data_IF_384970360337
#
_entry.id   IF_384970360337
#
_cell.length_a   1.000
_cell.length_b   1.000
_cell.length_c   1.000
_cell.angle_alpha   90.00
_cell.angle_beta   90.00
_cell.angle_gamma   90.00
#
_symmetry.space_group_name_H-M   'P 1'
#
loop_
_entity.id
_entity.type
_entity.pdbx_description
1 polymer ?
#
# COMPACT_ATOMS: atom_id res chain seq x y z
N UNK A 1 -7.48 -18.79 8.69
CA UNK A 1 -5.89 -18.88 8.21
C UNK A 1 -5.77 -17.15 7.60
N UNK A 2 -4.85 -16.46 8.19
CA UNK A 2 -4.69 -15.17 8.28
C UNK A 2 -4.12 -15.50 6.37
N UNK A 3 -4.47 -14.65 5.63
CA UNK A 3 -4.45 -14.39 4.62
C UNK A 3 -2.78 -13.40 4.29
N UNK A 4 -2.03 -14.10 4.44
CA UNK A 4 -0.66 -13.91 4.29
C UNK A 4 -0.71 -13.23 2.95
N UNK A 5 -0.28 -11.75 2.71
CA UNK A 5 0.37 -10.81 1.43
C UNK A 5 1.32 -10.53 1.93
N UNK A 6 2.42 -10.88 0.55
CA UNK A 6 3.99 -10.63 0.89
C UNK A 6 4.36 -9.43 -0.22
N UNK A 7 4.94 -8.63 -0.08
CA UNK A 7 5.20 -7.48 -0.78
C UNK A 7 5.91 -7.57 -1.49
N UNK A 8 6.69 -7.24 -2.59
CA UNK A 8 8.34 -7.70 -3.21
C UNK A 8 8.71 -5.92 -2.62
N UNK A 9 9.47 -5.90 -1.74
CA UNK A 9 10.32 -4.86 -1.28
C UNK A 9 11.62 -4.48 -2.00
N UNK A 10 11.88 -4.75 -3.38
CA UNK A 10 12.79 -4.04 -4.26
C UNK A 10 12.32 -3.26 -4.58
N UNK A 11 13.52 -2.79 -5.99
CA UNK A 11 13.39 -1.25 -5.93
C UNK A 11 12.39 -1.80 -7.36
N UNK A 12 12.34 -3.11 -8.33
CA UNK A 12 11.95 -3.08 -8.97
C UNK A 12 10.14 -3.73 -8.78
N UNK A 13 10.25 -4.00 -7.48
CA UNK A 13 9.07 -4.73 -6.70
C UNK A 13 7.89 -3.94 -6.50
N UNK A 14 7.99 -2.35 -7.82
CA UNK A 14 6.92 -1.04 -7.31
C UNK A 14 7.31 -0.29 -8.58
N UNK A 15 5.84 0.47 -8.88
CA UNK A 15 6.04 1.60 -9.82
C UNK A 15 4.79 2.35 -9.55
N UNK A 16 5.42 3.73 -9.96
CA UNK A 16 4.28 4.98 -9.60
C UNK A 16 3.09 4.51 -11.02
N UNK A 17 1.83 4.48 -10.98
CA UNK A 17 1.12 4.48 -12.19
C UNK A 17 -0.16 5.24 -12.07
N UNK A 18 0.08 6.63 -12.58
CA UNK A 18 -0.95 7.50 -12.18
C UNK A 18 -0.92 7.89 -10.68
N UNK A 19 -2.15 8.00 -10.00
CA UNK A 19 -1.92 8.70 -8.79
C UNK A 19 -2.04 7.79 -7.83
N UNK A 20 -1.53 6.60 -8.12
CA UNK A 20 -0.97 5.02 -7.11
C UNK A 20 0.33 4.90 -7.42
N UNK A 21 1.02 4.01 -6.38
CA UNK A 21 1.71 3.15 -5.91
C UNK A 21 1.68 1.87 -5.92
N UNK A 22 1.97 1.32 -7.16
CA UNK A 22 1.71 -0.19 -6.97
C UNK A 22 2.70 -0.91 -6.74
N UNK A 23 2.67 -2.21 -6.01
CA UNK A 23 3.57 -2.99 -5.70
C UNK A 23 3.36 -4.52 -6.24
N UNK A 24 3.90 -4.66 -6.96
CA UNK A 24 3.80 -6.54 -7.06
C UNK A 24 4.23 -7.40 -5.82
N UNK A 25 3.03 -8.23 -5.50
CA UNK A 25 2.96 -8.73 -4.29
C UNK A 25 2.44 -10.24 -4.78
N UNK A 26 2.61 -11.51 -3.72
CA UNK A 26 1.95 -12.89 -3.65
C UNK A 26 0.85 -13.10 -2.79
N UNK A 27 -0.09 -14.03 -2.81
CA UNK A 27 -0.65 -14.60 -1.75
C UNK A 27 -0.41 -15.85 -2.05
N UNK A 28 -1.38 -16.81 -1.29
CA UNK A 28 -1.92 -17.99 -1.33
C UNK A 28 -2.59 -18.51 -3.01
N UNK A 29 -3.33 -17.67 -3.73
CA UNK A 29 -3.86 -17.86 -4.64
C UNK A 29 -2.91 -17.07 -6.03
N UNK A 30 -1.73 -16.45 -5.82
CA UNK A 30 -0.67 -16.62 -7.01
C UNK A 30 -0.17 -14.83 -6.84
N UNK A 31 0.04 -14.43 -7.98
CA UNK A 31 0.32 -13.01 -7.84
C UNK A 31 -0.88 -12.14 -7.79
N UNK A 32 -0.52 -10.98 -7.46
CA UNK A 32 -1.68 -9.89 -7.35
C UNK A 32 -0.57 -8.60 -7.28
N UNK A 33 -1.29 -7.32 -7.22
CA UNK A 33 -0.89 -6.32 -7.59
C UNK A 33 -1.77 -5.49 -6.15
N UNK A 34 -0.72 -4.59 -5.46
CA UNK A 34 -1.46 -3.75 -4.66
C UNK A 34 -1.13 -2.38 -4.81
N UNK A 35 -2.52 -1.87 -5.33
CA UNK A 35 -1.84 -0.24 -5.37
C UNK A 35 -2.33 0.54 -4.01
N UNK A 36 -2.12 1.39 -3.61
CA UNK A 36 -2.38 2.45 -2.38
C UNK A 36 -2.04 4.06 -3.42
N UNK A 37 -2.78 4.71 -2.94
CA UNK A 37 -2.55 6.13 -3.46
C UNK A 37 -1.42 7.01 -3.08
N UNK A 38 -0.96 8.16 -3.90
CA UNK A 38 0.57 8.50 -4.03
C UNK A 38 0.57 9.21 -2.33
N UNK A 39 -0.72 10.17 -1.84
CA UNK A 39 -0.52 10.57 -0.90
C UNK A 39 -0.58 9.96 0.28
N UNK A 40 -1.24 8.76 0.35
CA UNK A 40 -1.29 7.40 1.24
C UNK A 40 0.09 7.06 1.53
N UNK A 41 0.50 6.70 0.35
CA UNK A 41 1.99 6.54 0.23
C UNK A 41 3.30 7.24 0.80
N UNK A 42 2.99 8.69 0.56
CA UNK A 42 3.80 9.48 1.31
C UNK A 42 3.36 9.58 2.49
N UNK A 43 2.41 9.86 3.17
CA UNK A 43 2.35 9.10 4.76
C UNK A 43 2.56 8.19 4.95
N UNK A 44 2.98 7.28 4.63
CA UNK A 44 2.98 5.91 5.31
C UNK A 44 4.65 6.13 5.31
N UNK A 45 5.60 6.37 4.26
CA UNK A 45 6.49 6.69 4.07
C UNK A 45 7.67 7.31 5.09
N UNK A 46 6.61 8.53 5.26
CA UNK A 46 6.74 9.89 6.83
C UNK A 46 6.99 8.93 7.97
N UNK A 47 6.11 8.04 8.09
CA UNK A 47 6.35 7.41 9.84
C UNK A 47 7.22 6.48 9.63
N UNK A 48 7.11 5.95 8.59
CA UNK A 48 8.21 4.24 8.17
C UNK A 48 9.56 4.19 6.85
N UNK A 49 10.46 5.47 7.31
CA UNK A 49 11.54 5.44 6.63
C UNK A 49 12.17 4.52 5.93
N UNK A 50 11.98 3.16 6.59
CA UNK A 50 12.71 2.05 6.61
C UNK A 50 11.36 1.63 4.89
N UNK A 51 12.33 0.92 3.98
CA UNK A 51 11.27 0.09 2.99
C UNK A 51 10.44 -0.86 3.20
N UNK A 52 11.03 -1.81 4.21
CA UNK A 52 10.44 -3.05 4.26
C UNK A 52 9.50 -3.42 5.52
N UNK A 53 10.00 -2.27 6.62
CA UNK A 53 8.27 -1.52 7.44
C UNK A 53 7.60 -0.68 6.55
N UNK A 54 7.61 -0.20 5.38
CA UNK A 54 6.68 0.37 4.62
C UNK A 54 5.82 -0.27 3.98
N UNK A 55 6.61 -1.89 3.48
CA UNK A 55 5.80 -2.31 2.68
C UNK A 55 4.88 -3.24 3.46
N UNK A 56 5.37 -3.95 4.75
CA UNK A 56 4.75 -4.66 6.01
C UNK A 56 4.19 -3.70 6.19
N UNK A 57 3.61 -2.66 6.14
CA UNK A 57 1.89 -1.74 6.69
C UNK A 57 1.33 -1.64 5.76
N UNK A 58 1.93 -1.53 4.38
CA UNK A 58 0.97 -1.66 3.12
C UNK A 58 0.09 -2.93 2.95
N UNK A 59 1.06 -3.86 3.42
CA UNK A 59 0.65 -5.67 3.11
C UNK A 59 -0.30 -5.76 4.61
N UNK A 60 -0.49 -5.11 5.56
CA UNK A 60 -1.18 -5.00 6.71
C UNK A 60 -2.82 -4.66 6.56
N UNK A 61 -2.48 -3.41 5.52
CA UNK A 61 -3.65 -2.96 4.90
C UNK A 61 -4.83 -3.75 4.06
N UNK A 62 -4.13 -4.70 3.43
CA UNK A 62 -4.61 -5.90 2.97
C UNK A 62 -6.06 -6.30 3.34
N UNK A 63 -6.00 -6.77 4.72
CA UNK A 63 -7.64 -7.41 4.76
C UNK A 63 -8.63 -6.06 4.63
N UNK A 64 -8.63 -5.03 4.68
CA UNK A 64 -9.63 -3.85 4.78
C UNK A 64 -9.35 -3.61 3.01
N UNK A 65 -8.82 -3.70 1.98
CA UNK A 65 -8.57 -3.30 0.86
C UNK A 65 -9.48 -3.59 0.30
N UNK A 66 -10.03 -3.11 -1.15
CA UNK A 66 -11.15 -3.06 -2.10
C UNK A 66 -10.69 -4.34 -3.18
N UNK A 67 -10.84 -5.26 -3.55
CA UNK A 67 -10.24 -6.07 -4.70
C UNK A 67 -10.79 -5.45 -6.34
N UNK A 68 -9.79 -5.25 -7.30
CA UNK A 68 -10.74 -4.66 -8.68
C UNK A 68 -9.76 -5.81 -9.80
N UNK A 69 -10.66 -5.98 -10.68
CA UNK A 69 -10.11 -6.57 -11.86
C UNK A 69 -9.56 -5.35 -12.60
N UNK A 70 -8.02 -5.46 -12.93
CA UNK A 70 -7.56 -4.56 -14.08
C UNK A 70 -7.26 -5.28 -15.17
N UNK A 71 -7.54 -5.46 -16.45
CA UNK A 71 -6.66 -6.17 -17.36
C UNK A 71 -5.88 -7.56 -17.12
N UNK A 72 -7.56 -8.30 -16.24
CA UNK A 72 -7.82 -9.81 -15.96
C UNK A 72 -6.52 -9.86 -14.82
N UNK A 73 -5.64 -9.16 -14.23
CA UNK A 73 -4.87 -9.24 -13.29
C UNK A 73 -5.66 -8.96 -11.76
N UNK A 74 -5.23 -9.84 -11.14
CA UNK A 74 -6.05 -9.66 -9.08
C UNK A 74 -5.29 -7.83 -8.78
N UNK A 75 -5.85 -7.09 -8.80
CA UNK A 75 -5.79 -6.04 -7.93
C UNK A 75 -6.12 -5.49 -6.95
N UNK A 76 -5.51 -5.13 -5.82
CA UNK A 76 -6.19 -4.86 -4.56
C UNK A 76 -5.94 -3.13 -4.42
N UNK A 77 -6.97 -2.34 -3.85
CA UNK A 77 -6.66 -1.57 -3.85
C UNK A 77 -6.50 -0.84 -2.18
N UNK A 78 -5.90 -1.23 -1.52
CA UNK A 78 -5.60 -0.39 -0.20
C UNK A 78 -5.49 1.23 0.21
N UNK A 79 -5.97 1.72 1.36
CA UNK A 79 -6.22 3.10 1.87
C UNK A 79 -5.55 3.04 3.18
N UNK A 80 -5.10 4.11 3.26
CA UNK A 80 -4.79 4.31 5.11
C UNK A 80 -6.24 4.85 4.91
N UNK A 81 -6.67 3.98 6.42
CA UNK A 81 -8.02 4.56 7.31
C UNK A 81 -7.77 6.42 7.27
N UNK A 82 -9.45 6.89 7.56
CA UNK A 82 -8.88 8.39 7.94
C UNK A 82 -7.95 9.12 9.10
N UNK A 83 -6.96 9.62 7.50
CA UNK A 83 -6.31 10.65 8.12
C UNK A 83 -6.62 11.85 9.17
N UNK A 84 -6.15 11.23 10.05
CA UNK A 84 -6.48 12.42 11.52
C UNK A 84 -4.97 13.07 11.28
N UNK A 85 -5.05 14.29 10.73
CA UNK A 85 -4.06 15.18 10.82
C UNK A 85 -4.55 16.07 12.32
N UNK A 86 -3.66 15.54 13.46
CA UNK A 86 -3.81 16.22 14.39
C UNK A 86 -3.34 17.79 14.06
N UNK A 87 -3.76 19.05 13.67
CA UNK A 87 -3.74 19.86 13.59
C UNK A 87 -3.03 20.55 14.86
N UNK A 88 -1.74 20.36 15.36
CA UNK A 88 -1.43 21.01 16.60
C UNK A 88 -0.35 22.10 15.98
N UNK A 89 -0.58 23.33 15.63
CA UNK A 89 0.03 25.11 15.95
C UNK A 89 -0.39 25.64 15.10
N UNK A 90 -1.43 26.86 16.09
CA UNK A 90 -1.35 28.15 15.08
C UNK A 90 0.05 28.73 15.05
N UNK A 91 1.04 28.44 13.82
CA UNK A 91 1.80 29.66 14.25
C UNK A 91 1.75 30.82 14.20
N UNK A 92 1.21 31.68 14.85
CA UNK A 92 1.57 33.33 15.24
C UNK A 92 2.41 33.51 15.24
#
# INVERSE_FOLDING_TARGET
MPKTIIIDDSRSGRAVVGDVVRFNAVDRHGPLSIDINLLAWTVLRDRNPDIRDAAKAVAALAPDGAWRKLDGARNLLVTLGPLVIEGGAPFL
#
